data_IF_442462196874
#
_entry.id   IF_442462196874
#
_cell.length_a   1.000
_cell.length_b   1.000
_cell.length_c   1.000
_cell.angle_alpha   90.00
_cell.angle_beta   90.00
_cell.angle_gamma   90.00
#
_symmetry.space_group_name_H-M   'P 1'
#
loop_
_entity.id
_entity.type
_entity.pdbx_description
1 polymer ?
#
# COMPACT_ATOMS: atom_id res chain seq x y z
N UNK A 1 0.36 -3.58 23.31
CA UNK A 1 -0.87 -4.10 22.70
C UNK A 1 -0.77 -4.09 21.79
N UNK A 2 -0.74 -5.05 20.52
CA UNK A 2 -0.97 -5.22 19.75
C UNK A 2 -2.28 -4.76 18.60
N UNK A 3 -1.81 -3.84 17.63
CA UNK A 3 -3.34 -2.91 17.01
C UNK A 3 -3.66 -3.96 16.16
N UNK A 4 -4.85 -3.57 15.91
CA UNK A 4 -6.06 -4.48 15.14
C UNK A 4 -5.38 -4.48 13.79
N UNK A 5 -4.72 -3.82 12.95
CA UNK A 5 -4.04 -3.75 11.94
C UNK A 5 -3.56 -4.47 11.52
N UNK A 6 -1.98 -4.33 12.45
CA UNK A 6 -1.08 -5.80 12.63
C UNK A 6 -1.44 -7.35 12.66
N UNK A 7 -2.60 -7.55 13.37
CA UNK A 7 -3.50 -8.99 13.77
C UNK A 7 -3.91 -9.10 11.90
N UNK A 8 -4.52 -8.14 11.23
CA UNK A 8 -4.97 -8.38 10.27
C UNK A 8 -3.82 -8.73 9.27
N UNK A 9 -2.50 -7.62 8.94
CA UNK A 9 -1.53 -7.98 8.42
C UNK A 9 -0.80 -9.46 8.17
N UNK A 10 -0.67 -9.45 10.19
CA UNK A 10 -0.28 -11.38 9.79
C UNK A 10 -0.82 -12.32 9.56
N UNK A 11 -2.48 -12.15 9.42
CA UNK A 11 -3.92 -13.00 9.05
C UNK A 11 -3.46 -13.29 7.17
N UNK A 12 -3.06 -11.94 6.85
CA UNK A 12 -2.69 -11.99 5.42
C UNK A 12 -1.66 -12.60 4.55
N UNK A 13 -0.59 -12.61 5.40
CA UNK A 13 0.97 -12.97 5.17
C UNK A 13 0.57 -15.07 5.23
N UNK A 14 0.11 -15.85 6.46
CA UNK A 14 0.05 -16.70 6.72
C UNK A 14 -1.63 -17.47 5.92
N UNK A 15 -2.37 -16.56 5.26
CA UNK A 15 -3.11 -17.00 4.86
C UNK A 15 -3.12 -17.94 3.33
N UNK A 16 -1.53 -17.72 3.03
CA UNK A 16 -1.06 -18.79 1.92
C UNK A 16 -1.01 -20.40 2.66
N UNK A 17 -0.56 -20.52 3.79
CA UNK A 17 -0.31 -21.52 4.19
C UNK A 17 -1.28 -22.55 5.25
N UNK A 18 -2.19 -21.48 6.02
CA UNK A 18 -3.14 -21.67 6.53
C UNK A 18 -4.70 -21.62 6.29
N UNK A 19 -6.06 -21.86 6.59
CA UNK A 19 -7.24 -22.16 6.23
C UNK A 19 -7.45 -20.48 7.41
N UNK A 20 -8.16 -19.57 6.29
CA UNK A 20 -8.25 -18.49 6.86
C UNK A 20 -9.31 -18.09 8.20
N UNK A 21 -10.39 -19.24 8.17
CA UNK A 21 -11.18 -19.92 9.43
C UNK A 21 -10.54 -19.40 10.67
N UNK A 22 -9.47 -20.21 10.45
CA UNK A 22 -8.68 -20.93 11.77
C UNK A 22 -8.18 -19.43 12.55
N UNK A 23 -7.47 -18.99 11.42
CA UNK A 23 -6.53 -17.52 11.89
C UNK A 23 -7.60 -16.47 12.17
N UNK A 24 -8.89 -16.37 11.80
CA UNK A 24 -9.73 -15.10 12.48
C UNK A 24 -10.28 -16.15 13.39
N UNK A 25 -10.31 -16.72 14.07
CA UNK A 25 -10.44 -17.53 14.94
C UNK A 25 -9.30 -17.18 16.18
N UNK A 26 -8.22 -17.58 15.76
CA UNK A 26 -7.03 -17.82 17.16
C UNK A 26 -6.83 -15.70 17.20
N UNK A 27 -7.15 -15.32 16.03
CA UNK A 27 -6.48 -13.42 15.79
C UNK A 27 -7.86 -13.00 16.80
N UNK A 28 -8.38 -13.46 16.76
CA UNK A 28 -9.81 -13.40 17.85
C UNK A 28 -10.45 -11.66 17.07
N UNK A 29 -10.28 -12.19 15.60
CA UNK A 29 -11.16 -10.69 14.67
C UNK A 29 -12.49 -10.96 13.60
N UNK A 30 -13.21 -10.13 13.28
CA UNK A 30 -14.27 -10.58 12.47
C UNK A 30 -13.70 -10.75 10.88
N UNK A 31 -14.34 -11.47 10.36
CA UNK A 31 -14.55 -11.73 8.70
C UNK A 31 -14.46 -10.44 8.15
N UNK A 32 -15.75 -9.56 8.53
CA UNK A 32 -16.21 -8.58 7.76
C UNK A 32 -14.65 -7.39 7.78
N UNK A 33 -14.25 -7.46 9.42
CA UNK A 33 -13.43 -6.54 9.30
C UNK A 33 -11.95 -6.48 8.73
N UNK A 34 -11.70 -8.13 8.37
CA UNK A 34 -10.60 -8.46 7.58
C UNK A 34 -10.66 -7.90 6.38
N UNK A 35 -11.64 -8.70 5.79
CA UNK A 35 -11.70 -8.28 4.20
C UNK A 35 -12.15 -6.27 4.35
N UNK A 36 -13.05 -5.74 4.96
CA UNK A 36 -12.98 -4.21 5.16
C UNK A 36 -11.49 -3.52 4.83
N UNK A 37 -10.76 -4.31 5.55
CA UNK A 37 -9.21 -3.73 5.85
C UNK A 37 -8.46 -4.36 4.44
N UNK A 38 -8.37 -5.18 4.32
CA UNK A 38 -7.85 -5.90 3.30
C UNK A 38 -8.33 -5.48 1.68
N UNK A 39 -9.60 -4.94 1.48
CA UNK A 39 -9.63 -4.03 0.26
C UNK A 39 -9.03 -2.90 0.30
N UNK A 40 -9.23 -1.88 1.76
CA UNK A 40 -8.94 -0.64 1.76
C UNK A 40 -7.25 -0.66 1.58
N UNK A 41 -6.61 -1.44 2.22
CA UNK A 41 -5.11 -1.73 2.34
C UNK A 41 -4.34 -1.89 0.72
N UNK A 42 -5.15 -2.89 -0.38
CA UNK A 42 -5.13 -3.31 -1.32
C UNK A 42 -4.88 -1.39 -2.44
N UNK A 43 -6.03 -0.69 -2.03
CA UNK A 43 -6.30 0.08 -2.59
C UNK A 43 -4.79 1.39 -2.60
N UNK A 44 -4.61 1.29 -1.04
CA UNK A 44 -3.50 2.20 -0.39
C UNK A 44 -1.95 1.71 -0.91
N UNK A 45 -1.82 0.24 -1.69
CA UNK A 45 -0.72 -0.15 -2.01
C UNK A 45 -0.45 0.45 -3.41
N UNK A 46 -1.22 0.51 -3.94
CA UNK A 46 -1.48 0.46 -5.40
C UNK A 46 -1.50 2.36 -5.72
N UNK A 47 -1.92 2.77 -4.82
CA UNK A 47 -1.70 4.29 -4.88
C UNK A 47 0.02 4.60 -4.74
N UNK A 48 0.58 4.11 -3.25
CA UNK A 48 1.87 3.81 -2.72
C UNK A 48 2.95 3.97 -3.83
N UNK A 49 2.47 2.32 -4.54
CA UNK A 49 3.14 2.33 -5.80
C UNK A 49 3.12 2.96 -6.56
N UNK A 50 1.85 3.78 -7.31
CA UNK A 50 2.22 4.50 -8.12
C UNK A 50 2.20 5.91 -7.58
N UNK A 51 2.58 6.59 -6.77
CA UNK A 51 3.53 7.95 -6.09
C UNK A 51 4.65 7.77 -5.70
N UNK A 52 5.56 6.49 -5.59
CA UNK A 52 6.57 6.37 -5.66
C UNK A 52 7.25 6.10 -7.10
N UNK A 53 6.66 5.37 -7.91
CA UNK A 53 6.80 5.34 -9.70
C UNK A 53 6.76 7.01 -10.33
N UNK A 54 5.92 8.24 -9.62
CA UNK A 54 5.79 9.47 -10.03
C UNK A 54 6.99 10.31 -8.94
N UNK A 55 6.97 9.88 -8.08
CA UNK A 55 8.43 10.89 -7.14
C UNK A 55 9.59 10.10 -8.04
N UNK A 56 10.05 9.09 -8.71
CA UNK A 56 10.91 8.39 -9.04
C UNK A 56 11.48 9.02 -10.59
N UNK A 57 10.55 9.58 -11.29
CA UNK A 57 10.00 10.06 -12.40
C UNK A 57 10.48 11.36 -12.69
N UNK A 58 9.98 12.06 -11.11
CA UNK A 58 10.26 13.87 -10.65
C UNK A 58 11.76 13.47 -10.70
N UNK A 59 12.06 12.55 -9.64
CA UNK A 59 13.52 13.06 -9.79
C UNK A 59 14.38 12.80 -10.47
N UNK A 60 13.99 12.10 -11.39
CA UNK A 60 15.07 11.58 -12.59
C UNK A 60 15.64 13.44 -13.67
N UNK A 61 13.80 13.52 -13.98
CA UNK A 61 13.75 15.05 -14.64
C UNK A 61 14.27 15.94 -13.89
N UNK A 62 14.27 16.27 -12.44
CA UNK A 62 15.05 17.11 -11.93
C UNK A 62 16.34 17.25 -11.66
N UNK A 63 17.00 16.00 -11.28
CA UNK A 63 18.45 15.61 -11.77
C UNK A 63 18.94 16.31 -13.04
N UNK A 64 18.37 16.17 -14.19
CA UNK A 64 18.64 16.52 -15.58
C UNK A 64 18.39 18.05 -15.64
N UNK A 65 17.43 18.66 -15.23
CA UNK A 65 16.93 20.68 -14.79
C UNK A 65 16.27 20.64 -14.09
N UNK A 66 17.11 21.11 -12.85
CA UNK A 66 17.05 21.43 -11.44
C UNK A 66 15.93 22.73 -11.65
N UNK A 67 16.21 23.35 -12.65
CA UNK A 67 15.53 24.73 -12.58
C UNK A 67 14.32 24.53 -13.15
N UNK A 68 13.83 23.09 -13.24
CA UNK A 68 12.40 22.94 -14.00
C UNK A 68 10.94 23.45 -12.98
N UNK A 69 10.27 24.40 -12.46
CA UNK A 69 9.23 24.34 -12.00
C UNK A 69 8.20 23.91 -12.28
N UNK A 70 6.80 23.82 -11.22
CA UNK A 70 5.92 22.42 -11.29
C UNK A 70 5.49 22.73 -12.89
N UNK A 71 5.50 23.37 -13.67
CA UNK A 71 5.18 23.46 -14.93
C UNK A 71 5.62 22.88 -15.90
N UNK A 72 6.84 22.45 -15.83
CA UNK A 72 8.09 22.15 -16.26
C UNK A 72 7.98 20.50 -16.49
N UNK A 73 7.77 20.64 -14.83
CA UNK A 73 8.19 19.21 -14.22
C UNK A 73 6.85 18.28 -15.11
N UNK A 74 5.54 19.22 -14.96
CA UNK A 74 4.68 18.12 -15.40
C UNK A 74 4.14 18.03 -17.07
N UNK A 75 4.43 19.02 -17.28
CA UNK A 75 4.87 18.57 -19.24
C UNK A 75 5.84 17.33 -19.52
N UNK A 76 6.92 17.34 -18.49
CA UNK A 76 8.26 16.43 -18.55
C UNK A 76 7.88 14.90 -18.16
N UNK A 77 6.72 14.95 -17.19
CA UNK A 77 5.73 13.73 -16.71
C UNK A 77 4.72 12.52 -17.75
N UNK A 78 5.07 13.66 -18.94
CA UNK A 78 4.08 12.57 -19.76
C UNK A 78 4.40 11.16 -20.45
#
# INVERSE_FOLDING_TARGET
MVLKKERFSLIDSLRQAYPLRWLLQIAEVSKAGYYKWRKYHNVQRLRQKRDMWHKEHILSIHRQHPYYGYKRMTRALV
#
